data_IF_269881926010
#
_entry.id   IF_269881926010
#
_cell.length_a   1.000
_cell.length_b   1.000
_cell.length_c   1.000
_cell.angle_alpha   90.00
_cell.angle_beta   90.00
_cell.angle_gamma   90.00
#
_symmetry.space_group_name_H-M   'P 1'
#
loop_
_entity.id
_entity.type
_entity.pdbx_description
1 polymer ?
#
# COMPACT_ATOMS: atom_id res chain seq x y z
N UNK A 1 -24.12 -2.67 -75.22
CA UNK A 1 -24.10 -1.39 -74.07
C UNK A 1 -25.11 -1.52 -73.00
N UNK A 2 -25.03 -2.16 -72.08
CA UNK A 2 -25.24 -1.29 -70.66
C UNK A 2 -26.53 -0.46 -70.45
N UNK A 3 -26.73 -1.09 -69.33
CA UNK A 3 -26.24 -1.09 -67.80
C UNK A 3 -26.79 -1.92 -67.11
N UNK A 4 -26.38 -3.23 -66.29
CA UNK A 4 -26.84 -3.39 -65.15
C UNK A 4 -26.75 -2.51 -63.85
N UNK A 5 -28.03 -2.06 -63.29
CA UNK A 5 -27.87 -1.33 -62.15
C UNK A 5 -27.51 -2.76 -60.90
N UNK A 6 -26.93 -2.88 -60.55
CA UNK A 6 -26.11 -3.59 -59.41
C UNK A 6 -26.03 -2.25 -58.54
N UNK A 7 -26.81 -2.25 -57.22
CA UNK A 7 -26.73 -0.85 -56.52
C UNK A 7 -26.80 -2.22 -54.81
N UNK A 8 -25.33 -1.77 -54.54
CA UNK A 8 -24.66 -2.10 -53.24
C UNK A 8 -25.74 -2.33 -51.85
N UNK A 9 -25.91 -3.64 -51.66
CA UNK A 9 -26.57 -3.57 -50.27
C UNK A 9 -24.99 -4.18 -49.66
N UNK A 10 -24.11 -3.59 -49.46
CA UNK A 10 -22.75 -3.56 -48.56
C UNK A 10 -23.22 -3.75 -47.02
N UNK A 11 -23.07 -4.22 -46.43
CA UNK A 11 -22.30 -4.15 -45.00
C UNK A 11 -23.27 -3.93 -43.92
N UNK A 12 -24.35 -4.41 -43.27
CA UNK A 12 -24.77 -4.54 -41.93
C UNK A 12 -23.65 -5.97 -41.91
N UNK A 13 -22.69 -5.46 -41.09
CA UNK A 13 -21.95 -6.34 -40.79
C UNK A 13 -21.86 -6.06 -38.64
N UNK A 14 -22.55 -6.57 -38.60
CA UNK A 14 -23.55 -6.74 -37.12
C UNK A 14 -22.41 -7.80 -36.92
N UNK A 15 -21.42 -7.04 -35.93
CA UNK A 15 -20.55 -7.81 -35.28
C UNK A 15 -21.30 -8.25 -33.83
N UNK A 16 -22.33 -9.45 -34.26
CA UNK A 16 -22.73 -10.46 -32.97
C UNK A 16 -21.85 -10.81 -32.44
N UNK A 17 -21.50 -11.04 -31.18
CA UNK A 17 -21.01 -11.70 -30.54
C UNK A 17 -21.79 -13.35 -30.71
N UNK A 18 -21.25 -14.20 -31.38
CA UNK A 18 -21.72 -15.56 -31.47
C UNK A 18 -21.92 -16.16 -30.07
N UNK A 19 -22.88 -16.40 -29.85
CA UNK A 19 -23.48 -16.91 -28.83
C UNK A 19 -23.80 -18.30 -29.54
N UNK A 20 -23.28 -19.51 -28.73
CA UNK A 20 -23.69 -21.27 -29.63
C UNK A 20 -24.80 -21.34 -29.13
N UNK A 21 -25.75 -22.22 -30.15
CA UNK A 21 -27.28 -21.99 -29.68
C UNK A 21 -27.27 -22.98 -28.67
N UNK A 22 -29.07 -23.12 -28.16
CA UNK A 22 -29.44 -22.86 -27.57
C UNK A 22 -30.19 -24.91 -26.87
N UNK A 23 -28.98 -25.98 -26.93
CA UNK A 23 -29.43 -27.02 -26.74
C UNK A 23 -29.35 -27.24 -25.45
N UNK A 24 -28.45 -26.76 -24.69
CA UNK A 24 -28.37 -26.82 -22.86
C UNK A 24 -27.46 -25.44 -22.40
N UNK A 25 -28.14 -24.11 -22.15
CA UNK A 25 -27.66 -23.40 -21.75
C UNK A 25 -26.39 -22.10 -22.62
N UNK A 26 -27.04 -20.89 -22.47
CA UNK A 26 -26.26 -20.04 -23.23
C UNK A 26 -25.17 -19.66 -22.82
N UNK A 27 -24.21 -20.38 -23.39
CA UNK A 27 -22.31 -19.86 -23.62
C UNK A 27 -22.09 -19.29 -24.84
N UNK A 28 -21.29 -18.63 -24.56
CA UNK A 28 -19.97 -17.45 -25.53
C UNK A 28 -18.59 -18.54 -25.52
N UNK A 29 -17.74 -18.55 -26.73
CA UNK A 29 -17.00 -19.09 -26.59
C UNK A 29 -15.62 -18.00 -26.16
N UNK A 30 -14.71 -18.45 -25.61
CA UNK A 30 -13.44 -17.61 -24.98
C UNK A 30 -13.12 -16.70 -26.39
N UNK A 31 -12.50 -15.60 -25.88
CA UNK A 31 -11.51 -14.58 -26.78
C UNK A 31 -10.90 -15.28 -28.02
N UNK A 32 -10.89 -14.81 -29.10
CA UNK A 32 -10.51 -15.56 -30.04
C UNK A 32 -10.70 -17.22 -30.99
N UNK A 33 -11.87 -17.70 -30.42
CA UNK A 33 -12.37 -18.59 -30.25
C UNK A 33 -13.74 -18.31 -30.88
N UNK A 34 -14.04 -19.10 -32.28
CA UNK A 34 -15.46 -19.09 -33.09
C UNK A 34 -16.76 -20.26 -32.62
N UNK A 35 -17.90 -20.69 -32.34
CA UNK A 35 -19.12 -21.30 -32.51
C UNK A 35 -19.24 -22.01 -33.38
N UNK A 36 -18.71 -22.79 -34.19
CA UNK A 36 -18.79 -23.96 -35.12
C UNK A 36 -19.58 -25.11 -34.83
N UNK A 37 -20.36 -25.96 -34.79
CA UNK A 37 -21.36 -27.16 -34.27
C UNK A 37 -21.24 -27.29 -32.80
N UNK A 38 -21.45 -26.49 -32.17
CA UNK A 38 -21.80 -26.22 -30.56
C UNK A 38 -20.57 -25.96 -30.00
N UNK A 39 -19.51 -26.33 -30.55
CA UNK A 39 -18.20 -25.88 -29.69
C UNK A 39 -17.32 -24.88 -30.13
N UNK A 40 -16.54 -24.32 -29.15
CA UNK A 40 -15.55 -23.65 -29.43
C UNK A 40 -14.36 -23.69 -30.02
N UNK A 41 -14.26 -23.56 -32.00
CA UNK A 41 -12.90 -23.99 -32.42
C UNK A 41 -11.63 -22.71 -32.61
N UNK A 42 -10.82 -22.47 -32.58
CA UNK A 42 -9.83 -21.51 -32.74
C UNK A 42 -9.75 -21.43 -34.17
N UNK A 43 -9.21 -19.76 -34.66
CA UNK A 43 -9.16 -19.36 -36.07
C UNK A 43 -8.12 -20.86 -37.04
N UNK A 44 -7.35 -21.36 -36.44
CA UNK A 44 -6.78 -23.06 -36.79
C UNK A 44 -7.74 -24.56 -37.22
N UNK A 45 -8.67 -24.01 -36.29
CA UNK A 45 -9.82 -25.42 -36.52
C UNK A 45 -9.68 -26.01 -35.23
N UNK A 46 -8.73 -26.23 -34.05
CA UNK A 46 -8.17 -27.05 -33.21
C UNK A 46 -9.53 -26.89 -32.02
N UNK A 47 -9.83 -27.56 -31.32
CA UNK A 47 -11.20 -27.35 -30.08
C UNK A 47 -10.74 -26.67 -29.22
N UNK A 48 -11.08 -25.76 -28.60
CA UNK A 48 -10.63 -24.81 -27.20
C UNK A 48 -10.52 -25.74 -25.88
N UNK A 49 -9.77 -24.89 -25.18
CA UNK A 49 -9.51 -26.25 -24.06
C UNK A 49 -10.08 -26.03 -22.95
N UNK A 50 -10.78 -27.22 -22.62
CA UNK A 50 -11.64 -27.24 -20.80
C UNK A 50 -11.44 -26.88 -19.76
N UNK A 51 -9.67 -26.48 -19.41
CA UNK A 51 -9.17 -25.75 -18.39
C UNK A 51 -9.28 -24.55 -18.39
N UNK A 52 -10.03 -23.69 -17.17
CA UNK A 52 -10.44 -22.32 -17.36
C UNK A 52 -9.24 -21.63 -17.17
N UNK A 53 -8.32 -22.17 -16.81
CA UNK A 53 -7.28 -21.62 -16.79
C UNK A 53 -6.24 -20.96 -18.21
N UNK A 54 -6.13 -21.82 -19.21
CA UNK A 54 -6.13 -21.95 -20.40
C UNK A 54 -6.87 -20.92 -21.51
N UNK A 55 -8.17 -20.36 -20.93
CA UNK A 55 -9.03 -19.35 -22.08
C UNK A 55 -9.10 -18.44 -21.22
N UNK A 56 -9.76 -17.26 -22.14
CA UNK A 56 -9.72 -16.31 -21.37
C UNK A 56 -11.52 -15.95 -22.15
N UNK A 57 -12.16 -15.62 -21.33
CA UNK A 57 -13.12 -15.17 -21.35
C UNK A 57 -13.80 -14.07 -21.87
N UNK A 58 -14.59 -13.12 -22.32
CA UNK A 58 -15.36 -11.90 -22.29
C UNK A 58 -15.26 -11.43 -21.05
N UNK A 59 -15.66 -10.07 -20.99
CA UNK A 59 -16.59 -9.25 -20.00
C UNK A 59 -17.79 -9.61 -19.13
N UNK A 60 -17.67 -9.55 -18.51
CA UNK A 60 -19.27 -10.08 -17.83
C UNK A 60 -19.45 -11.64 -17.93
N UNK A 61 -18.48 -12.82 -18.09
CA UNK A 61 -18.72 -13.76 -18.11
C UNK A 61 -17.87 -14.43 -16.86
N UNK A 62 -18.09 -15.68 -16.73
CA UNK A 62 -17.02 -16.83 -15.86
C UNK A 62 -16.84 -18.02 -16.67
N UNK A 63 -15.62 -18.56 -16.84
CA UNK A 63 -15.55 -19.72 -17.28
C UNK A 63 -16.27 -20.91 -16.41
N UNK A 64 -16.52 -21.88 -17.01
CA UNK A 64 -16.59 -23.23 -16.41
C UNK A 64 -16.44 -24.06 -17.65
N UNK A 65 -15.99 -25.38 -17.73
CA UNK A 65 -14.85 -26.36 -18.72
C UNK A 65 -15.20 -25.59 -20.06
N UNK A 66 -14.02 -24.62 -19.97
CA UNK A 66 -13.75 -23.74 -21.21
C UNK A 66 -15.12 -23.13 -21.64
N UNK A 67 -16.16 -23.15 -21.04
CA UNK A 67 -16.96 -21.91 -21.70
C UNK A 67 -17.61 -21.31 -21.04
N UNK A 68 -17.60 -20.13 -21.50
CA UNK A 68 -18.06 -18.53 -20.81
C UNK A 68 -19.59 -18.54 -20.85
N UNK A 69 -19.78 -18.20 -19.66
CA UNK A 69 -21.43 -17.87 -19.12
C UNK A 69 -21.12 -16.74 -18.40
N UNK A 70 -22.12 -15.84 -19.12
CA UNK A 70 -22.74 -14.61 -18.67
C UNK A 70 -23.04 -14.54 -16.85
N UNK A 71 -22.25 -13.70 -16.57
CA UNK A 71 -22.69 -13.31 -14.94
C UNK A 71 -23.74 -12.07 -14.29
N UNK A 72 -24.07 -11.42 -15.32
CA UNK A 72 -24.81 -10.22 -15.30
C UNK A 72 -26.23 -11.18 -14.43
N UNK A 73 -26.74 -10.45 -13.59
CA UNK A 73 -27.59 -10.95 -12.54
C UNK A 73 -28.12 -11.86 -11.68
N UNK A 74 -26.93 -12.50 -11.81
CA UNK A 74 -26.79 -13.68 -11.19
C UNK A 74 -26.68 -13.28 -9.45
N UNK A 75 -26.72 -14.34 -8.51
CA UNK A 75 -26.36 -14.16 -7.37
C UNK A 75 -24.74 -14.44 -6.98
N UNK A 76 -24.29 -13.24 -6.19
CA UNK A 76 -23.19 -13.22 -5.81
C UNK A 76 -22.87 -12.75 -4.36
N UNK A 77 -21.47 -12.55 -3.79
CA UNK A 77 -20.98 -12.79 -2.33
C UNK A 77 -22.17 -13.41 -1.13
N UNK A 78 -22.64 -14.74 -1.70
CA UNK A 78 -23.16 -15.88 -1.00
C UNK A 78 -22.18 -16.80 -0.29
N UNK A 79 -22.17 -16.61 1.17
CA UNK A 79 -21.46 -17.37 2.15
C UNK A 79 -21.13 -18.56 1.62
N UNK A 80 -20.18 -19.06 0.97
CA UNK A 80 -20.10 -21.05 1.18
C UNK A 80 -19.50 -21.66 2.15
N UNK A 81 -20.83 -22.61 2.60
CA UNK A 81 -20.26 -23.20 4.07
C UNK A 81 -18.64 -23.90 3.40
N UNK A 82 -17.39 -23.94 3.74
CA UNK A 82 -16.68 -25.08 3.17
C UNK A 82 -16.24 -25.86 4.31
N UNK A 83 -16.31 -26.01 5.24
CA UNK A 83 -17.16 -26.77 6.43
C UNK A 83 -18.41 -26.55 7.41
N UNK A 84 -18.23 -27.32 8.07
CA UNK A 84 -19.35 -27.61 9.40
C UNK A 84 -19.22 -26.12 10.32
N UNK A 85 -18.02 -25.33 10.14
CA UNK A 85 -17.75 -24.31 11.22
C UNK A 85 -17.46 -23.02 10.42
N UNK A 86 -16.96 -23.04 9.09
CA UNK A 86 -16.51 -22.47 7.89
C UNK A 86 -17.15 -22.03 7.37
N UNK A 87 -17.78 -20.37 7.21
CA UNK A 87 -18.18 -19.83 5.88
C UNK A 87 -17.43 -18.74 5.40
N UNK A 88 -16.68 -18.88 4.04
CA UNK A 88 -15.77 -17.65 3.33
C UNK A 88 -16.63 -17.80 2.56
N UNK A 89 -16.86 -16.13 2.18
CA UNK A 89 -17.35 -15.14 0.93
C UNK A 89 -16.27 -15.04 0.16
N UNK A 90 -16.78 -16.13 -0.77
CA UNK A 90 -15.46 -15.78 -1.88
C UNK A 90 -15.75 -14.56 -2.92
N UNK A 91 -14.63 -13.93 -3.51
CA UNK A 91 -14.79 -12.38 -3.61
C UNK A 91 -15.26 -12.70 -4.57
N UNK A 92 -15.96 -11.82 -5.34
CA UNK A 92 -17.46 -11.59 -6.09
C UNK A 92 -16.81 -12.48 -7.22
N UNK A 93 -17.84 -13.48 -7.36
CA UNK A 93 -17.94 -14.29 -8.64
C UNK A 93 -18.39 -14.09 -9.81
N UNK A 94 -18.43 -12.85 -10.24
CA UNK A 94 -19.45 -11.69 -11.15
C UNK A 94 -18.27 -11.76 -11.98
N UNK A 95 -17.16 -12.31 -12.24
CA UNK A 95 -15.89 -12.82 -13.99
C UNK A 95 -15.17 -11.32 -13.46
N UNK A 96 -14.38 -11.20 -14.52
CA UNK A 96 -13.06 -10.22 -14.64
C UNK A 96 -13.61 -8.67 -14.54
N UNK A 97 -14.83 -8.60 -15.01
CA UNK A 97 -15.83 -6.92 -14.83
C UNK A 97 -17.04 -6.88 -14.62
N UNK A 98 -16.71 -7.83 -13.27
CA UNK A 98 -18.10 -7.65 -12.28
C UNK A 98 -17.70 -7.28 -11.08
N UNK A 99 -19.01 -6.69 -10.69
CA UNK A 99 -19.04 -5.92 -9.11
C UNK A 99 -20.39 -7.05 -8.20
N UNK A 100 -20.27 -6.77 -7.53
CA UNK A 100 -21.27 -7.12 -6.72
C UNK A 100 -21.93 -6.48 -5.82
N UNK A 101 -23.42 -6.22 -6.56
CA UNK A 101 -24.17 -5.11 -5.73
C UNK A 101 -25.20 -5.17 -5.79
N UNK A 102 -25.52 -5.40 -3.78
CA UNK A 102 -26.85 -5.61 -3.72
C UNK A 102 -27.69 -7.64 -3.57
N UNK A 103 -26.07 -7.86 -3.73
CA UNK A 103 -26.09 -9.26 -3.97
C UNK A 103 -26.44 -10.22 -5.29
N UNK A 104 -26.11 -9.04 -6.29
CA UNK A 104 -26.54 -9.25 -8.05
C UNK A 104 -25.32 -8.66 -8.47
N UNK A 105 -24.56 -9.71 -9.22
CA UNK A 105 -23.38 -8.89 -10.42
C UNK A 105 -23.85 -7.88 -11.20
N UNK A 106 -23.25 -6.52 -11.49
CA UNK A 106 -23.48 -6.18 -12.35
C UNK A 106 -22.19 -5.63 -12.72
N UNK A 107 -21.89 -5.01 -14.52
CA UNK A 107 -20.85 -4.96 -14.77
C UNK A 107 -19.96 -3.30 -13.95
N UNK A 108 -18.93 -3.38 -13.69
CA UNK A 108 -18.07 -2.63 -13.33
C UNK A 108 -17.40 -1.70 -14.40
N UNK A 109 -18.24 -0.78 -14.69
CA UNK A 109 -17.59 0.01 -15.95
C UNK A 109 -16.07 0.60 -15.46
N UNK A 110 -15.53 0.28 -14.02
CA UNK A 110 -14.45 1.15 -14.00
C UNK A 110 -12.88 -0.07 -13.81
N UNK A 111 -13.80 -1.14 -13.91
CA UNK A 111 -12.88 -2.45 -13.77
C UNK A 111 -11.77 -2.25 -15.04
N UNK A 112 -10.20 -2.31 -14.24
CA UNK A 112 -9.06 -1.64 -15.38
C UNK A 112 -8.92 -0.80 -15.20
N UNK A 113 -9.86 0.33 -15.32
CA UNK A 113 -9.79 1.93 -15.34
C UNK A 113 -8.72 2.46 -14.51
N UNK A 114 -7.30 2.75 -14.51
CA UNK A 114 -6.57 3.29 -13.99
C UNK A 114 -6.84 5.20 -14.65
N UNK A 115 -6.74 5.69 -13.22
CA UNK A 115 -7.18 7.18 -13.31
C UNK A 115 -5.90 8.10 -13.06
N UNK A 116 -5.25 9.52 -13.41
CA UNK A 116 -4.82 9.86 -12.58
C UNK A 116 -4.72 10.71 -11.58
N UNK A 117 -3.95 10.96 -10.87
CA UNK A 117 -4.47 11.56 -9.44
C UNK A 117 -4.93 12.98 -9.65
N UNK A 118 -6.06 12.71 -8.52
CA UNK A 118 -7.10 14.09 -8.48
C UNK A 118 -8.00 13.35 -9.54
N UNK A 119 -8.39 12.66 -9.95
CA UNK A 119 -9.77 11.82 -10.91
C UNK A 119 -10.43 10.57 -10.25
N UNK A 120 -11.51 10.22 -10.32
CA UNK A 120 -12.14 8.79 -10.23
C UNK A 120 -13.03 8.43 -11.15
N UNK A 121 -12.60 6.86 -11.24
CA UNK A 121 -13.28 7.04 -12.59
C UNK A 121 -15.13 6.48 -12.09
N UNK A 122 -15.79 7.26 -12.97
CA UNK A 122 -17.51 7.18 -12.82
C UNK A 122 -17.98 6.42 -14.01
N UNK A 123 -18.61 5.60 -14.26
CA UNK A 123 -19.21 5.13 -15.32
C UNK A 123 -18.46 4.82 -16.67
N UNK A 124 -17.18 4.16 -16.40
CA UNK A 124 -16.05 3.73 -16.46
C UNK A 124 -15.22 5.09 -17.48
N UNK A 125 -15.49 6.61 -16.88
CA UNK A 125 -14.60 7.42 -17.34
C UNK A 125 -13.97 8.20 -16.40
N UNK A 126 -12.71 8.94 -16.51
CA UNK A 126 -12.22 9.64 -15.31
C UNK A 126 -12.32 10.35 -15.09
N UNK A 127 -13.26 11.23 -14.13
CA UNK A 127 -13.99 12.24 -14.19
C UNK A 127 -12.88 13.43 -12.80
N UNK A 128 -12.45 14.82 -12.96
CA UNK A 128 -11.88 15.32 -12.18
C UNK A 128 -12.74 15.43 -10.53
N UNK A 129 -11.65 14.82 -9.51
CA UNK A 129 -12.55 15.18 -8.37
C UNK A 129 -12.20 16.45 -7.52
N UNK A 130 -11.19 16.81 -7.96
CA UNK A 130 -10.48 18.63 -7.29
C UNK A 130 -11.44 19.49 -7.64
N UNK A 131 -11.81 20.23 -6.58
CA UNK A 131 -12.32 21.00 -6.45
C UNK A 131 -14.27 20.83 -5.66
N UNK A 132 -14.40 19.85 -5.88
CA UNK A 132 -15.47 19.05 -5.03
C UNK A 132 -15.81 19.42 -3.51
N UNK A 133 -17.04 19.29 -3.13
CA UNK A 133 -17.12 20.21 -1.75
C UNK A 133 -16.84 18.62 -0.69
N UNK A 134 -16.51 19.16 0.43
CA UNK A 134 -16.23 17.43 1.20
C UNK A 134 -16.07 17.74 2.56
N UNK A 135 -17.29 19.01 2.75
CA UNK A 135 -17.49 19.52 3.96
C UNK A 135 -18.83 18.35 4.94
N UNK A 136 -18.54 17.31 4.13
CA UNK A 136 -19.60 16.17 4.51
C UNK A 136 -18.86 14.63 4.28
N UNK A 137 -18.31 14.85 3.12
CA UNK A 137 -17.67 13.44 2.43
C UNK A 137 -15.89 13.95 2.82
N UNK A 138 -15.51 12.55 2.73
CA UNK A 138 -14.05 12.47 2.25
C UNK A 138 -13.33 12.35 1.13
N UNK A 139 -12.72 13.29 0.45
CA UNK A 139 -11.75 13.44 -0.60
C UNK A 139 -11.36 11.86 -1.07
N UNK A 140 -11.80 11.52 -2.30
CA UNK A 140 -11.16 9.95 -3.27
C UNK A 140 -10.15 10.87 -4.31
N UNK A 141 -9.61 9.69 -4.77
CA UNK A 141 -8.47 9.76 -6.07
C UNK A 141 -7.59 10.54 -5.76
N UNK A 142 -6.89 10.46 -4.77
CA UNK A 142 -5.35 10.83 -4.31
C UNK A 142 -5.67 12.03 -4.04
N UNK A 143 -7.05 13.00 -3.61
CA UNK A 143 -7.12 14.11 -3.23
C UNK A 143 -7.24 14.05 -1.74
N UNK A 144 -7.02 15.36 -0.85
CA UNK A 144 -7.59 16.29 0.45
C UNK A 144 -8.04 17.18 0.39
N UNK A 145 -8.66 16.92 1.01
CA UNK A 145 -9.98 18.24 1.91
C UNK A 145 -9.07 19.53 2.47
N UNK A 146 -9.19 20.45 1.52
CA UNK A 146 -8.24 21.83 2.17
C UNK A 146 -9.55 22.99 2.04
N UNK A 147 -9.89 23.69 3.20
CA UNK A 147 -11.11 24.64 2.93
C UNK A 147 -12.23 24.53 2.12
N UNK A 148 -12.45 22.86 2.86
CA UNK A 148 -14.09 22.71 2.08
C UNK A 148 -14.20 22.08 0.37
N UNK A 149 -12.90 22.48 -0.11
CA UNK A 149 -12.69 21.77 -1.30
C UNK A 149 -11.82 20.42 -1.31
N UNK A 150 -11.70 19.33 -2.31
CA UNK A 150 -10.59 18.37 -2.46
C UNK A 150 -10.15 19.19 -3.20
N UNK A 151 -8.30 19.18 -2.93
CA UNK A 151 -7.39 19.59 -3.66
C UNK A 151 -6.67 18.24 -4.48
N UNK A 152 -5.62 18.19 -4.77
CA UNK A 152 -4.67 17.64 -4.91
C UNK A 152 -3.40 18.00 -4.05
N UNK A 153 -3.08 16.54 -3.74
CA UNK A 153 -2.20 16.49 -2.04
C UNK A 153 -1.27 17.76 -2.60
N UNK A 154 -1.15 18.69 -1.73
CA UNK A 154 -0.28 19.98 -1.98
C UNK A 154 1.53 19.28 -1.97
N UNK A 155 0.93 18.53 -0.82
CA UNK A 155 2.58 18.04 -0.28
C UNK A 155 3.30 16.99 -1.14
N UNK A 156 2.57 16.29 -2.30
CA UNK A 156 2.80 15.49 -2.93
C UNK A 156 4.66 15.87 -3.61
N UNK A 157 5.52 15.11 -2.85
CA UNK A 157 6.52 15.22 -3.31
C UNK A 157 7.24 16.65 -2.85
N UNK A 158 6.66 17.38 -2.12
CA UNK A 158 6.81 18.47 -1.44
C UNK A 158 7.12 18.83 0.00
N UNK A 159 6.65 17.81 0.37
CA UNK A 159 7.56 17.62 2.01
C UNK A 159 9.27 17.62 2.15
N UNK A 160 9.82 17.86 2.60
CA UNK A 160 11.06 17.64 3.17
C UNK A 160 11.13 16.36 3.85
N UNK A 161 12.75 15.63 3.89
CA UNK A 161 12.72 14.43 4.91
C UNK A 161 12.49 14.59 5.98
N UNK A 162 11.53 13.64 6.26
CA UNK A 162 11.61 13.46 7.84
C UNK A 162 10.14 14.03 7.76
N UNK A 163 8.89 14.77 7.09
CA UNK A 163 7.76 15.77 7.12
C UNK A 163 6.63 14.70 6.53
N UNK A 164 5.53 14.64 6.71
CA UNK A 164 4.70 13.61 6.28
C UNK A 164 3.58 14.87 6.26
N UNK A 165 2.63 14.88 4.84
CA UNK A 165 1.47 15.58 4.70
C UNK A 165 0.47 15.45 5.25
N UNK A 166 0.01 16.37 6.20
CA UNK A 166 -1.32 16.52 6.60
C UNK A 166 -2.42 17.46 6.86
N UNK A 167 -3.39 17.37 6.57
CA UNK A 167 -4.22 18.38 6.36
C UNK A 167 -3.85 19.22 5.59
N UNK A 168 -3.06 19.24 4.53
CA UNK A 168 -2.53 19.98 3.15
C UNK A 168 -1.51 20.43 3.76
N UNK A 169 -0.63 20.25 5.07
CA UNK A 169 0.10 20.67 5.45
C UNK A 169 1.59 19.78 5.50
N UNK A 170 3.10 20.22 5.55
CA UNK A 170 3.93 19.41 5.96
C UNK A 170 4.05 19.35 7.74
N UNK A 171 4.03 18.39 7.80
CA UNK A 171 4.48 18.30 9.72
C UNK A 171 5.46 17.69 9.77
N UNK A 172 6.43 18.06 10.40
CA UNK A 172 7.07 17.19 10.90
C UNK A 172 7.07 15.37 11.49
N UNK A 173 7.35 14.39 11.71
CA UNK A 173 7.45 13.02 12.08
C UNK A 173 7.25 12.83 13.25
N UNK A 174 8.17 13.02 13.76
CA UNK A 174 8.36 13.28 15.15
C UNK A 174 7.73 14.35 16.25
N UNK A 175 6.24 13.29 17.43
CA UNK A 175 6.11 13.41 17.93
C UNK A 175 4.24 13.15 17.23
N UNK A 176 4.20 13.02 16.33
CA UNK A 176 2.61 12.58 15.68
C UNK A 176 2.28 11.99 16.22
N UNK A 177 0.89 11.47 16.40
CA UNK A 177 0.06 10.72 17.18
C UNK A 177 -0.13 9.24 16.35
N UNK A 178 0.12 8.40 16.26
CA UNK A 178 0.31 7.29 15.87
C UNK A 178 -0.73 5.83 16.75
N UNK A 179 -1.05 5.24 16.18
CA UNK A 179 -1.82 3.39 16.84
C UNK A 179 -0.50 2.82 17.21
N UNK A 180 -0.13 2.22 16.05
CA UNK A 180 1.42 1.17 16.21
C UNK A 180 2.22 1.15 14.50
N UNK A 181 1.75 2.23 13.62
CA UNK A 181 2.54 2.32 12.76
C UNK A 181 2.94 4.13 12.23
N UNK A 182 4.31 3.96 11.85
CA UNK A 182 5.13 5.02 11.88
C UNK A 182 5.66 5.28 10.23
N UNK A 183 5.96 6.06 9.75
CA UNK A 183 7.12 5.86 8.08
C UNK A 183 8.53 5.58 8.50
N UNK A 184 8.98 4.41 8.44
CA UNK A 184 10.60 4.31 8.87
C UNK A 184 11.48 5.55 7.86
N UNK A 185 12.02 6.08 9.34
CA UNK A 185 12.57 5.79 10.27
C UNK A 185 12.33 5.60 11.75
N UNK A 186 10.71 6.20 12.03
CA UNK A 186 9.98 6.29 12.75
C UNK A 186 9.46 5.23 13.45
N UNK A 187 9.54 5.07 14.71
CA UNK A 187 8.54 3.78 15.29
C UNK A 187 7.70 4.31 16.41
N UNK A 188 6.28 3.83 16.20
CA UNK A 188 5.52 4.36 17.25
C UNK A 188 5.89 3.57 18.79
N UNK A 189 6.01 4.88 19.53
CA UNK A 189 6.49 4.93 20.89
C UNK A 189 5.59 5.80 22.06
N UNK A 190 4.68 5.05 22.66
CA UNK A 190 3.88 5.49 23.54
C UNK A 190 2.76 6.37 22.18
N UNK A 191 2.12 6.04 21.56
CA UNK A 191 1.61 6.52 21.04
C UNK A 191 2.18 7.62 19.91
N UNK A 192 3.51 7.40 19.92
CA UNK A 192 3.73 8.98 19.23
C UNK A 192 4.82 8.31 18.50
N UNK A 193 5.36 9.05 16.84
CA UNK A 193 6.20 8.93 16.23
C UNK A 193 7.41 9.23 16.85
N UNK A 194 8.51 8.43 16.84
CA UNK A 194 9.54 8.90 17.09
C UNK A 194 10.45 8.09 16.73
N UNK A 195 11.73 8.87 16.31
CA UNK A 195 13.02 8.71 15.35
C UNK A 195 13.99 7.69 16.04
N UNK A 196 13.85 6.34 16.10
CA UNK A 196 15.38 5.52 16.68
C UNK A 196 16.25 5.96 15.48
N UNK A 197 17.90 6.06 15.58
CA UNK A 197 18.88 6.50 15.45
C UNK A 197 19.31 4.74 14.89
N UNK A 198 19.17 3.46 15.39
CA UNK A 198 19.69 2.60 15.09
C UNK A 198 19.76 1.86 14.39
N UNK A 199 19.13 2.23 13.59
CA UNK A 199 18.38 1.25 11.74
C UNK A 199 19.94 1.69 11.05
N UNK A 200 20.82 2.35 11.23
CA UNK A 200 22.10 2.64 10.47
C UNK A 200 23.09 1.66 10.48
N UNK A 201 23.18 0.73 10.94
CA UNK A 201 24.15 0.06 11.00
C UNK A 201 24.30 -1.45 10.54
N UNK A 202 23.28 -1.89 10.02
CA UNK A 202 23.27 -3.58 9.36
C UNK A 202 24.11 -3.19 7.64
N UNK A 203 24.59 -2.15 7.14
CA UNK A 203 25.02 -2.37 5.92
C UNK A 203 26.45 -2.47 6.03
N UNK A 204 27.18 -2.56 6.84
CA UNK A 204 28.74 -2.70 6.85
C UNK A 204 29.06 -4.09 7.56
N UNK A 205 28.64 -4.86 7.34
CA UNK A 205 29.16 -6.29 7.99
C UNK A 205 29.24 -7.54 6.59
N UNK A 206 29.05 -7.14 5.46
CA UNK A 206 29.78 -7.75 4.02
C UNK A 206 30.54 -7.60 3.79
N UNK A 207 31.96 -6.86 3.70
CA UNK A 207 33.08 -6.70 2.85
C UNK A 207 34.03 -6.72 3.20
N UNK A 208 34.33 -7.39 4.40
CA UNK A 208 36.14 -7.38 4.77
C UNK A 208 36.28 -8.24 5.41
N UNK A 209 36.82 -9.70 4.28
CA UNK A 209 36.65 -10.83 5.39
C UNK A 209 38.59 -10.46 5.88
N UNK A 210 38.44 -9.63 7.29
CA UNK A 210 39.60 -9.91 8.27
C UNK A 210 39.74 -10.52 9.70
N UNK A 211 39.58 -11.71 9.77
CA UNK A 211 39.70 -12.74 10.93
C UNK A 211 40.81 -12.14 11.78
N UNK A 212 40.97 -10.92 12.07
CA UNK A 212 41.66 -10.60 13.58
C UNK A 212 40.69 -9.37 14.63
N UNK A 213 40.75 -9.87 15.44
CA UNK A 213 40.11 -8.95 16.53
C UNK A 213 38.89 -9.51 17.10
N UNK A 214 38.28 -10.82 16.93
CA UNK A 214 36.95 -11.48 17.32
C UNK A 214 36.96 -11.33 18.67
N UNK A 215 38.43 -11.38 19.23
CA UNK A 215 38.31 -11.54 20.93
C UNK A 215 38.62 -10.34 21.80
N UNK A 216 38.84 -9.23 21.18
CA UNK A 216 38.89 -7.33 21.79
C UNK A 216 38.31 -6.71 21.23
N UNK A 217 36.99 -7.26 20.91
CA UNK A 217 35.41 -6.54 20.56
C UNK A 217 34.34 -6.86 21.84
N UNK A 218 34.78 -7.66 21.98
CA UNK A 218 33.52 -8.68 23.20
C UNK A 218 33.82 -7.83 24.75
N UNK A 219 34.81 -7.22 24.84
CA UNK A 219 35.11 -6.27 25.99
C UNK A 219 34.72 -4.44 26.17
N UNK A 220 34.69 -4.31 24.67
CA UNK A 220 34.42 -2.56 24.88
C UNK A 220 32.76 -1.98 24.76
N UNK A 221 32.00 -3.20 23.59
CA UNK A 221 30.85 -2.75 23.18
C UNK A 221 29.76 -2.70 24.64
N UNK A 222 30.22 -1.33 25.36
CA UNK A 222 28.87 -1.02 25.92
C UNK A 222 28.31 0.36 25.61
N UNK A 223 28.14 0.30 24.13
CA UNK A 223 27.82 1.79 23.88
C UNK A 223 25.99 1.55 23.48
N UNK A 224 25.91 2.10 24.99
CA UNK A 224 24.75 2.52 25.38
C UNK A 224 24.21 3.91 24.54
N UNK A 225 22.94 4.28 24.37
CA UNK A 225 22.64 5.53 23.73
C UNK A 225 23.06 6.61 23.62
N UNK A 226 24.48 6.93 23.94
CA UNK A 226 24.84 8.26 24.66
C UNK A 226 26.11 8.00 23.28
N UNK A 227 26.72 7.34 22.67
CA UNK A 227 27.48 7.79 21.49
C UNK A 227 27.29 8.95 20.43
N UNK A 228 28.01 10.41 20.60
CA UNK A 228 28.59 11.35 20.38
C UNK A 228 26.99 12.60 20.66
N UNK A 229 26.34 11.53 21.84
CA UNK A 229 25.47 13.39 22.92
C UNK A 229 26.17 14.08 22.86
N UNK A 230 25.97 15.06 22.84
CA UNK A 230 27.00 16.57 23.64
C UNK A 230 25.44 17.16 24.53
N UNK A 231 25.68 16.74 25.90
CA UNK A 231 24.79 17.13 27.01
C UNK A 231 25.95 18.57 27.56
N UNK A 232 24.79 19.54 28.26
CA UNK A 232 24.95 21.11 28.67
C UNK A 232 26.04 20.65 29.46
N UNK A 233 26.55 21.46 29.96
CA UNK A 233 27.90 21.92 31.03
C UNK A 233 26.47 21.38 32.62
N UNK A 234 27.04 20.66 33.02
CA UNK A 234 26.33 19.88 34.38
C UNK A 234 25.35 18.57 34.09
N UNK A 235 25.60 18.59 32.43
CA UNK A 235 24.41 16.90 32.57
C UNK A 235 25.65 15.96 31.90
N UNK A 236 25.04 14.91 32.23
CA UNK A 236 25.57 13.45 31.77
C UNK A 236 24.43 12.91 30.36
N UNK A 237 25.10 12.33 29.60
CA UNK A 237 24.39 11.38 29.23
C UNK A 237 24.21 9.71 30.06
N UNK A 238 22.43 9.58 30.19
CA UNK A 238 22.28 8.54 30.72
C UNK A 238 21.03 7.70 29.86
N UNK A 239 21.17 6.40 29.60
CA UNK A 239 20.17 5.75 28.62
C UNK A 239 20.22 6.19 27.30
N UNK A 240 20.84 7.86 27.24
CA UNK A 240 20.88 7.99 26.04
C UNK A 240 19.34 9.97 25.94
N UNK A 241 19.61 10.28 27.41
CA UNK A 241 19.25 11.04 27.85
C UNK A 241 19.86 12.19 28.16
N UNK A 242 20.34 12.99 28.19
CA UNK A 242 20.49 14.44 28.78
C UNK A 242 20.40 14.55 30.25
N UNK A 243 20.65 13.63 31.35
CA UNK A 243 20.12 14.09 32.98
C UNK A 243 21.25 15.42 33.48
N UNK A 244 20.67 15.85 34.05
CA UNK A 244 21.07 16.71 35.27
C UNK A 244 21.53 16.20 35.77
N UNK A 245 23.50 15.93 36.35
CA UNK A 245 24.19 15.37 37.57
C UNK A 245 24.69 16.32 38.06
N UNK A 246 24.92 18.09 38.25
CA UNK A 246 25.01 19.05 39.09
C UNK A 246 24.56 18.84 40.01
N UNK A 247 24.86 18.91 41.28
CA UNK A 247 24.49 18.92 42.56
C UNK A 247 23.56 17.35 43.19
N UNK A 248 24.09 16.30 42.47
CA UNK A 248 23.98 15.08 42.55
C UNK A 248 24.25 15.12 43.98
N UNK A 249 23.91 13.65 44.94
CA UNK A 249 24.51 13.34 45.96
C UNK A 249 25.52 12.41 45.43
N UNK A 250 26.95 12.34 45.99
CA UNK A 250 27.44 11.49 45.82
C UNK A 250 28.23 11.19 46.89
N UNK A 251 28.92 10.21 46.95
CA UNK A 251 30.22 9.59 47.69
C UNK A 251 31.09 9.10 46.76
N UNK A 252 31.40 8.75 46.05
CA UNK A 252 32.66 8.42 45.40
C UNK A 252 31.99 8.58 43.57
N UNK A 253 33.21 9.67 43.08
CA UNK A 253 33.10 10.47 41.79
C UNK A 253 32.36 9.54 40.87
N UNK A 254 33.58 8.54 40.55
CA UNK A 254 33.51 7.67 39.04
C UNK A 254 32.08 6.63 38.96
N UNK A 255 32.16 6.42 40.17
CA UNK A 255 30.38 5.30 40.29
C UNK A 255 28.92 6.36 40.12
N UNK A 256 29.28 7.51 41.23
CA UNK A 256 28.08 8.12 41.57
C UNK A 256 27.56 8.98 40.37
N UNK A 257 28.78 10.22 39.46
CA UNK A 257 28.56 11.18 38.92
C UNK A 257 29.47 10.85 37.59
N UNK A 258 30.05 10.10 36.94
CA UNK A 258 30.84 9.64 35.86
C UNK A 258 32.22 10.41 36.19
N UNK A 259 33.03 9.80 34.81
CA UNK A 259 33.97 10.42 34.78
C UNK A 259 34.47 12.19 34.64
N UNK A 260 33.26 12.92 33.78
CA UNK A 260 33.46 13.98 33.67
C UNK A 260 33.50 14.92 34.76
N UNK A 261 33.00 14.45 36.15
CA UNK A 261 32.57 15.12 37.03
C UNK A 261 33.41 14.93 38.65
N UNK A 262 33.57 16.16 39.63
CA UNK A 262 34.12 15.43 40.63
C UNK A 262 32.96 15.38 41.54
N UNK A 263 33.64 15.01 42.73
CA UNK A 263 32.13 14.44 44.28
C UNK A 263 33.52 15.32 45.13
N UNK A 264 32.58 16.84 45.25
CA UNK A 264 33.19 17.27 46.08
C UNK A 264 31.57 18.18 47.64
N UNK A 265 32.11 17.59 48.58
CA UNK A 265 30.84 17.79 49.46
C UNK A 265 29.75 17.23 49.30
N UNK A 266 30.14 15.80 49.06
CA UNK A 266 29.08 14.74 48.55
C UNK A 266 27.97 15.62 47.52
N UNK A 267 28.19 16.55 46.71
CA UNK A 267 27.75 17.14 45.77
C UNK A 267 28.83 16.13 44.21
N UNK A 268 27.99 16.14 43.07
CA UNK A 268 28.87 15.97 42.09
C UNK A 268 28.73 17.27 41.47
N UNK A 269 29.69 17.57 40.86
CA UNK A 269 30.27 19.17 40.16
C UNK A 269 31.10 19.12 38.68
N UNK A 270 30.97 19.83 37.57
CA UNK A 270 31.67 19.36 36.88
C UNK A 270 32.70 19.95 36.61
N UNK A 271 33.29 19.40 36.37
CA UNK A 271 35.30 19.66 36.24
C UNK A 271 35.40 20.64 35.28
N UNK A 272 34.63 21.12 34.23
CA UNK A 272 34.62 22.22 33.66
C UNK A 272 34.33 23.32 33.87
N UNK A 273 33.93 23.50 35.14
CA UNK A 273 33.27 24.79 35.72
C UNK A 273 34.28 25.00 36.99
N UNK A 274 34.75 23.93 37.46
CA UNK A 274 36.41 23.88 38.68
C UNK A 274 37.47 24.86 37.80
N UNK A 275 37.66 25.45 36.51
CA UNK A 275 39.11 26.08 35.97
C UNK A 275 38.95 27.58 35.87
N UNK A 276 38.11 28.52 36.77
CA UNK A 276 38.30 29.60 37.22
C UNK A 276 38.75 29.75 38.23
#
# INVERSE_FOLDING_TARGET
MRRMIFVLLSGLHSVLCERCPIIIGDFECPVGYKCVDNQCSSPDGQLGSADCKKVNCPSMTRCFKGRCYSTTGLTCNRNVLLDSSTAESIISNCGDKGKCINGRCVEDSCAHVVCSQGSLCTNGACAPVVGRECSQEACEGGTVCVNGHCVLDPCTNRCPADHECRLGECRHLQGISCHNQCPHPYECIDGRCTRNGCHFLQHIIWQTDLLILVTAAFAFFNFGNCARKVCKVGEACENGLCVKVEDRFCTLAIRDCGERFECESNKCHDKLLQTV
#
